data_IF_442308558852
#
_entry.id   IF_442308558852
#
_cell.length_a   1.000
_cell.length_b   1.000
_cell.length_c   1.000
_cell.angle_alpha   90.00
_cell.angle_beta   90.00
_cell.angle_gamma   90.00
#
_symmetry.space_group_name_H-M   'P 1'
#
loop_
_entity.id
_entity.type
_entity.pdbx_description
1 polymer ?
#
# COMPACT_ATOMS: atom_id res chain seq x y z
N UNK A 1 -16.28 11.38 6.84
CA UNK A 1 -14.94 11.86 6.26
C UNK A 1 -15.04 11.37 5.04
N UNK A 2 -13.94 11.50 4.02
CA UNK A 2 -13.63 10.43 3.05
C UNK A 2 -12.36 9.91 2.55
N UNK A 3 -12.05 9.07 2.73
CA UNK A 3 -10.77 8.58 1.94
C UNK A 3 -10.91 8.11 0.93
N UNK A 4 -9.94 8.27 0.07
CA UNK A 4 -8.94 8.00 -1.27
C UNK A 4 -8.56 7.33 -1.64
N UNK A 5 -9.27 6.35 -2.07
CA UNK A 5 -7.83 5.02 -2.54
C UNK A 5 -7.15 5.03 -4.01
N UNK A 6 -6.29 4.83 -4.43
CA UNK A 6 -5.60 5.19 -5.55
C UNK A 6 -4.53 4.65 -5.80
N UNK A 7 -3.73 4.14 -7.25
CA UNK A 7 -2.86 3.23 -7.38
C UNK A 7 -1.82 4.24 -8.03
N UNK A 8 -0.50 3.68 -8.20
CA UNK A 8 0.53 4.89 -8.01
C UNK A 8 0.88 5.47 -9.82
N UNK A 9 0.06 5.19 -10.53
CA UNK A 9 0.35 5.44 -12.09
C UNK A 9 -0.31 6.63 -12.04
N UNK A 10 0.36 7.58 -13.16
CA UNK A 10 -0.30 9.09 -13.33
C UNK A 10 -1.67 9.40 -13.72
N UNK A 11 -2.68 8.62 -14.35
CA UNK A 11 -3.80 8.10 -14.66
C UNK A 11 -4.30 8.58 -13.57
N UNK A 12 -4.42 7.43 -12.52
CA UNK A 12 -4.90 7.40 -11.02
C UNK A 12 -4.84 8.74 -10.52
N UNK A 13 -4.04 8.95 -10.51
CA UNK A 13 -3.03 10.13 -9.43
C UNK A 13 -4.27 11.57 -9.80
N UNK A 14 -4.53 11.34 -11.19
CA UNK A 14 -5.44 12.90 -11.49
C UNK A 14 -6.65 12.43 -11.16
N UNK A 15 -7.12 11.37 -11.39
CA UNK A 15 -8.57 10.85 -10.38
C UNK A 15 -8.71 11.17 -8.88
N UNK A 16 -7.54 10.86 -8.17
CA UNK A 16 -7.29 10.92 -6.61
C UNK A 16 -7.54 12.79 -6.43
N UNK A 17 -6.97 13.61 -7.64
CA UNK A 17 -6.84 14.64 -7.32
C UNK A 17 -8.52 15.61 -7.40
N UNK A 18 -8.96 14.65 -8.43
CA UNK A 18 -10.36 15.01 -8.70
C UNK A 18 -11.06 14.91 -7.33
N UNK A 19 -11.46 13.46 -7.10
CA UNK A 19 -12.03 13.42 -6.01
C UNK A 19 -11.53 14.04 -4.28
N UNK A 20 -10.34 14.31 -4.43
CA UNK A 20 -10.14 15.51 -2.86
C UNK A 20 -10.74 16.59 -3.20
N UNK A 21 -10.57 17.24 -4.67
CA UNK A 21 -11.36 18.90 -4.42
C UNK A 21 -12.72 18.66 -4.71
N UNK A 22 -13.15 17.35 -5.22
CA UNK A 22 -14.75 17.56 -5.14
C UNK A 22 -15.47 17.15 -3.72
N UNK A 23 -14.92 16.41 -2.34
CA UNK A 23 -14.85 16.14 -1.20
C UNK A 23 -14.54 17.68 -0.49
N UNK A 24 -13.40 18.48 -0.71
CA UNK A 24 -13.43 20.17 -0.44
C UNK A 24 -14.61 20.52 -0.99
N UNK A 25 -15.00 20.48 -2.02
CA UNK A 25 -16.37 21.46 -2.68
C UNK A 25 -17.25 20.89 -2.00
N UNK A 26 -17.85 19.95 -1.51
CA UNK A 26 -18.56 18.99 -0.27
C UNK A 26 -18.75 20.12 0.93
N UNK A 27 -17.93 20.14 1.23
CA UNK A 27 -17.10 20.06 2.47
C UNK A 27 -16.96 19.21 3.50
N UNK A 28 -16.84 18.15 2.68
CA UNK A 28 -17.00 16.75 3.30
C UNK A 28 -14.85 16.48 4.21
N UNK A 29 -14.56 16.41 5.58
CA UNK A 29 -13.53 16.15 5.40
C UNK A 29 -12.78 15.19 4.69
N UNK A 30 -11.43 15.07 4.26
CA UNK A 30 -10.59 14.76 3.65
C UNK A 30 -9.66 13.98 4.47
N UNK A 31 -9.97 12.43 5.22
CA UNK A 31 -9.36 12.11 6.03
C UNK A 31 -7.53 11.26 5.53
N UNK A 32 -7.89 11.02 4.22
CA UNK A 32 -5.91 11.47 3.36
C UNK A 32 -6.48 10.15 2.26
N UNK A 33 -5.65 9.65 1.64
CA UNK A 33 -4.93 8.90 -0.01
C UNK A 33 -4.35 7.67 0.80
N UNK A 34 -5.14 6.77 0.24
CA UNK A 34 -4.38 5.27 0.49
C UNK A 34 -3.82 5.01 -1.18
N UNK A 35 -2.84 4.37 -1.02
CA UNK A 35 -1.89 4.12 -2.22
C UNK A 35 -2.06 2.49 -1.94
N UNK A 36 -2.80 2.03 -3.34
CA UNK A 36 -2.93 0.72 -3.52
C UNK A 36 -2.11 -0.46 -4.35
N UNK A 37 -2.17 -1.83 -4.48
CA UNK A 37 -0.96 -2.25 -5.65
C UNK A 37 0.37 -2.06 -5.06
N UNK A 38 1.00 -1.32 -4.42
CA UNK A 38 2.66 -0.64 -4.06
C UNK A 38 2.84 -2.07 -4.13
N UNK A 39 3.59 -2.81 -5.67
CA UNK A 39 4.87 -3.87 -5.64
C UNK A 39 4.05 -5.41 -4.92
N UNK A 40 4.72 -6.24 -5.38
CA UNK A 40 4.27 -7.64 -5.39
C UNK A 40 5.78 -8.34 -4.94
N UNK A 41 5.01 -9.34 -3.59
CA UNK A 41 6.37 -9.67 -2.95
C UNK A 41 6.70 -11.32 -4.01
N UNK A 42 7.91 -11.11 -3.68
CA UNK A 42 8.40 -12.61 -4.45
C UNK A 42 9.31 -12.76 -3.03
N UNK A 43 9.06 -14.19 -2.89
CA UNK A 43 10.04 -15.35 -2.26
C UNK A 43 10.30 -16.48 -2.52
N UNK A 44 11.28 -17.17 -2.10
CA UNK A 44 11.96 -18.06 -3.04
C UNK A 44 13.05 -19.04 -2.20
N UNK A 45 13.86 -19.20 -2.34
CA UNK A 45 14.83 -20.38 -1.70
C UNK A 45 15.95 -20.93 -2.80
N UNK A 46 17.59 -20.28 -2.41
CA UNK A 46 18.50 -21.09 -3.12
C UNK A 46 19.66 -21.19 -2.43
N UNK A 47 21.09 -21.68 -2.89
CA UNK A 47 22.51 -21.60 -1.73
C UNK A 47 22.15 -20.84 -0.80
N UNK A 48 22.18 -21.14 0.43
CA UNK A 48 22.59 -20.24 1.69
C UNK A 48 23.43 -19.04 1.35
N UNK A 49 23.42 -18.02 2.20
CA UNK A 49 24.52 -16.83 1.75
C UNK A 49 24.72 -16.71 0.64
N UNK A 50 23.90 -16.99 -0.72
CA UNK A 50 24.32 -16.45 -1.78
C UNK A 50 23.34 -14.75 -2.87
N UNK A 51 23.91 -14.46 -3.55
CA UNK A 51 23.44 -13.22 -3.92
C UNK A 51 22.94 -13.62 -5.00
N UNK A 52 21.46 -13.14 -5.09
CA UNK A 52 20.90 -13.43 -6.69
C UNK A 52 19.99 -12.68 -7.64
N UNK A 53 19.93 -12.20 -8.54
CA UNK A 53 19.64 -11.19 -9.34
C UNK A 53 18.11 -11.56 -10.17
N UNK A 54 17.22 -11.28 -9.89
CA UNK A 54 16.10 -11.10 -10.09
C UNK A 54 15.38 -9.82 -11.11
N UNK A 55 15.26 -10.73 -12.67
CA UNK A 55 14.79 -9.67 -13.40
C UNK A 55 13.14 -9.82 -13.05
N UNK A 56 12.84 -8.28 -12.93
CA UNK A 56 11.97 -7.54 -13.22
C UNK A 56 11.16 -7.02 -14.31
N UNK A 57 9.57 -7.05 -13.99
CA UNK A 57 8.99 -5.83 -15.42
C UNK A 57 9.58 -4.94 -15.75
N UNK A 58 10.52 -3.97 -14.57
CA UNK A 58 10.91 -2.79 -14.74
C UNK A 58 12.24 -2.61 -15.39
N UNK A 59 12.95 -3.98 -16.21
CA UNK A 59 13.68 -4.18 -17.10
C UNK A 59 15.01 -3.95 -16.02
N UNK A 60 14.85 -3.60 -14.60
CA UNK A 60 16.28 -2.84 -13.73
C UNK A 60 15.98 -4.46 -12.96
N UNK A 61 17.28 -4.93 -13.05
CA UNK A 61 17.71 -6.61 -12.03
C UNK A 61 17.57 -6.12 -10.18
N UNK A 62 16.64 -6.89 -9.71
CA UNK A 62 16.40 -6.84 -8.25
C UNK A 62 17.38 -7.38 -7.61
N UNK A 63 18.62 -7.14 -7.22
CA UNK A 63 20.05 -7.82 -6.07
C UNK A 63 18.90 -8.34 -4.80
N UNK A 64 19.08 -9.73 -4.71
CA UNK A 64 18.71 -10.11 -3.43
C UNK A 64 19.74 -11.16 -2.73
N UNK A 65 20.12 -10.57 -1.20
CA UNK A 65 20.78 -12.36 -0.75
C UNK A 65 19.97 -13.25 -0.02
N UNK A 66 20.39 -14.42 -0.13
CA UNK A 66 19.63 -15.46 0.62
C UNK A 66 20.26 -15.27 2.28
N UNK A 67 19.10 -15.89 3.08
CA UNK A 67 19.88 -15.74 4.69
C UNK A 67 20.81 -17.61 4.83
N UNK A 68 20.92 -17.48 6.24
CA UNK A 68 21.44 -18.98 6.55
C UNK A 68 21.03 -20.23 6.18
N UNK A 69 19.28 -19.84 5.89
CA UNK A 69 18.80 -21.47 5.88
C UNK A 69 18.06 -21.08 3.87
N UNK A 70 19.16 -20.41 3.38
CA UNK A 70 18.79 -20.29 1.68
C UNK A 70 17.40 -19.70 1.58
N UNK A 71 16.75 -19.05 2.38
CA UNK A 71 15.38 -18.41 2.06
C UNK A 71 16.06 -16.55 1.69
N UNK A 72 15.14 -16.21 0.77
CA UNK A 72 14.97 -14.91 0.24
C UNK A 72 13.77 -14.56 0.31
N UNK A 73 13.43 -13.05 0.33
CA UNK A 73 12.28 -12.36 0.26
C UNK A 73 12.69 -11.09 -0.76
N UNK A 74 11.93 -10.58 -1.96
CA UNK A 74 12.13 -9.44 -2.23
C UNK A 74 10.47 -8.69 -2.46
N UNK A 75 10.76 -7.24 -2.80
CA UNK A 75 9.29 -6.81 -3.78
C UNK A 75 9.32 -6.39 -5.02
N UNK A 76 8.96 -6.92 -5.96
CA UNK A 76 8.92 -6.23 -6.81
C UNK A 76 7.96 -5.65 -7.19
N UNK A 77 8.45 -4.04 -7.66
CA UNK A 77 7.39 -2.84 -8.17
C UNK A 77 7.11 -3.07 -9.45
N UNK A 78 5.80 -3.83 -9.14
CA UNK A 78 4.86 -3.88 -10.53
C UNK A 78 4.23 -2.88 -11.29
N UNK A 79 4.13 -1.67 -11.18
CA UNK A 79 3.94 -0.56 -11.08
C UNK A 79 4.95 0.50 -10.46
N UNK A 80 4.84 1.91 -10.78
CA UNK A 80 5.67 2.70 -10.00
C UNK A 80 5.12 2.78 -9.00
N UNK A 81 5.59 3.48 -8.05
CA UNK A 81 5.39 3.60 -6.31
C UNK A 81 5.77 4.99 -6.19
N UNK A 82 4.81 5.61 -4.66
CA UNK A 82 4.69 6.50 -4.51
C UNK A 82 4.10 7.89 -4.68
N UNK A 83 3.36 7.44 -5.82
CA UNK A 83 2.77 8.78 -6.71
C UNK A 83 1.69 9.01 -6.16
N UNK A 84 0.80 8.27 -4.69
CA UNK A 84 -0.30 8.28 -3.86
C UNK A 84 0.29 8.85 -2.70
N UNK A 85 1.48 9.45 -2.27
CA UNK A 85 2.19 9.68 -1.73
C UNK A 85 2.41 11.06 -1.95
N UNK A 86 3.34 11.05 -2.89
CA UNK A 86 3.08 12.79 -3.60
C UNK A 86 1.98 13.33 -4.26
N UNK A 87 1.00 12.60 -4.06
CA UNK A 87 -0.31 13.37 -4.50
C UNK A 87 -1.10 13.81 -3.08
N UNK A 88 -0.75 12.57 -2.23
CA UNK A 88 -1.41 13.65 -0.65
C UNK A 88 -0.84 14.44 0.16
N UNK A 89 0.80 14.90 -0.44
CA UNK A 89 1.69 16.10 -0.07
C UNK A 89 1.20 17.27 -0.73
N UNK A 90 0.96 17.13 -2.44
CA UNK A 90 0.47 18.42 -2.82
C UNK A 90 -1.04 18.62 -2.51
N UNK A 91 -1.56 17.51 -2.55
CA UNK A 91 -3.53 18.29 -2.35
C UNK A 91 -3.18 18.39 -0.25
N UNK A 92 -2.54 18.41 0.52
CA UNK A 92 -2.54 18.81 1.50
C UNK A 92 -3.41 18.07 2.58
N UNK A 93 -3.14 16.71 1.85
CA UNK A 93 -4.00 15.78 2.69
C UNK A 93 -3.39 14.75 2.93
N UNK A 94 -3.55 14.06 4.65
CA UNK A 94 -3.06 12.82 5.00
C UNK A 94 -3.16 11.64 4.18
N UNK A 95 -1.00 11.10 4.29
CA UNK A 95 -1.07 10.16 3.60
C UNK A 95 -1.73 8.81 4.43
N UNK A 96 -1.97 8.08 4.31
CA UNK A 96 -2.62 7.02 5.15
C UNK A 96 -1.69 5.55 5.49
N UNK A 97 -1.16 5.41 4.32
CA UNK A 97 -0.51 4.51 4.03
C UNK A 97 -0.58 3.87 2.59
N UNK A 98 0.35 2.31 2.53
CA UNK A 98 0.32 1.89 0.88
C UNK A 98 -0.10 0.31 1.42
N UNK A 99 -0.63 -0.36 0.41
CA UNK A 99 -1.48 -1.52 0.13
C UNK A 99 -0.50 -2.40 -0.40
N UNK A 100 0.35 -3.51 -0.24
CA UNK A 100 0.90 -4.40 -1.72
C UNK A 100 -0.07 -5.29 -2.46
N UNK A 101 0.09 -5.47 -3.66
CA UNK A 101 -0.58 -6.05 -4.29
C UNK A 101 -0.96 -7.69 -3.66
N UNK A 102 -1.81 -8.17 -3.19
CA UNK A 102 -1.73 -9.59 -2.57
C UNK A 102 -3.12 -9.98 -3.67
N UNK A 103 -2.62 -11.12 -4.27
CA UNK A 103 -3.69 -12.01 -5.38
C UNK A 103 -4.26 -12.81 -3.81
N UNK A 104 -4.25 -13.39 -2.50
CA UNK A 104 -4.74 -13.89 -1.32
C UNK A 104 -6.26 -12.94 -1.17
N UNK A 105 -6.04 -11.89 -0.84
CA UNK A 105 -6.56 -10.85 -1.28
C UNK A 105 -8.24 -11.23 -1.66
N UNK A 106 -7.97 -11.34 -3.30
CA UNK A 106 -8.78 -11.98 -4.14
C UNK A 106 -9.34 -13.18 -3.58
N UNK A 107 -8.62 -14.07 -3.49
CA UNK A 107 -9.67 -15.29 -3.49
C UNK A 107 -10.02 -15.32 -1.64
N UNK A 108 -9.98 -14.78 -0.80
CA UNK A 108 -10.69 -14.75 0.77
C UNK A 108 -12.05 -14.06 0.51
N UNK A 109 -12.40 -13.20 -0.90
CA UNK A 109 -13.92 -12.89 -1.03
C UNK A 109 -14.86 -14.74 -1.23
N UNK A 110 -14.36 -15.42 -1.63
CA UNK A 110 -14.91 -16.26 -2.35
C UNK A 110 -15.11 -17.56 -1.44
N UNK A 111 -14.26 -17.87 -0.06
CA UNK A 111 -13.86 -18.43 0.54
C UNK A 111 -14.10 -18.11 2.34
N UNK A 112 -14.50 -16.56 2.03
CA UNK A 112 -15.61 -16.22 3.50
C UNK A 112 -14.21 -15.93 4.36
N UNK A 113 -12.89 -15.93 4.50
CA UNK A 113 -11.96 -15.26 5.60
C UNK A 113 -11.36 -14.59 4.55
N UNK A 114 -10.96 -13.71 5.02
CA UNK A 114 -9.84 -12.38 4.52
C UNK A 114 -8.51 -13.12 4.99
N UNK A 115 -7.63 -12.90 3.75
CA UNK A 115 -6.22 -12.96 4.18
C UNK A 115 -5.83 -12.30 5.10
N UNK A 116 -6.14 -11.42 5.33
CA UNK A 116 -5.58 -10.51 6.82
C UNK A 116 -6.19 -11.08 8.09
N UNK A 117 -7.56 -11.68 7.99
CA UNK A 117 -7.23 -12.31 9.17
C UNK A 117 -7.14 -14.19 9.33
N UNK A 118 -6.75 -15.04 8.24
CA UNK A 118 -6.17 -16.34 7.64
C UNK A 118 -4.44 -15.98 8.23
N UNK A 119 -3.95 -14.78 7.93
CA UNK A 119 -2.50 -14.69 8.02
C UNK A 119 -2.11 -13.14 8.36
N UNK A 120 -2.22 -12.90 9.99
CA UNK A 120 -2.73 -11.65 10.49
C UNK A 120 -0.74 -11.38 10.71
N UNK A 121 -0.03 -12.26 10.44
CA UNK A 121 1.25 -11.34 10.36
C UNK A 121 1.75 -11.31 9.27
N UNK A 122 1.49 -11.79 8.08
CA UNK A 122 1.12 -11.17 6.95
C UNK A 122 1.82 -9.90 6.16
N UNK A 123 2.38 -9.27 5.03
CA UNK A 123 3.05 -7.88 4.95
C UNK A 123 1.39 -7.14 5.09
N UNK A 124 0.75 -7.78 3.51
CA UNK A 124 -0.87 -7.10 3.74
C UNK A 124 -2.02 -6.80 5.39
N UNK A 125 -1.12 -7.72 5.90
CA UNK A 125 -2.41 -7.00 7.13
C UNK A 125 -1.44 -6.51 8.12
N UNK A 126 -0.08 -6.29 8.23
CA UNK A 126 0.82 -5.28 8.40
C UNK A 126 0.61 -3.79 8.05
N UNK A 127 0.29 -3.70 6.84
CA UNK A 127 0.31 -2.82 6.00
C UNK A 127 -1.48 -2.33 6.01
N UNK A 128 -2.22 -3.03 6.03
CA UNK A 128 -3.37 -2.46 6.61
C UNK A 128 -3.66 -1.97 8.03
N UNK A 129 -2.86 -2.93 9.17
CA UNK A 129 -2.92 -2.42 10.13
C UNK A 129 -2.33 -0.77 10.37
N UNK A 130 -1.62 -0.74 9.74
CA UNK A 130 -0.97 0.51 9.70
C UNK A 130 -1.62 2.20 9.34
N UNK A 131 -2.23 1.25 7.86
CA UNK A 131 -3.35 2.34 7.53
C UNK A 131 -4.53 2.78 8.10
N UNK A 132 -5.12 1.81 9.06
CA UNK A 132 -5.87 1.88 10.28
C UNK A 132 -5.43 2.23 11.45
N UNK A 133 -4.45 2.46 11.77
CA UNK A 133 -3.78 3.11 12.95
C UNK A 133 -3.94 4.49 12.43
N UNK A 134 -3.27 4.64 11.53
CA UNK A 134 -3.14 6.21 11.04
C UNK A 134 -4.43 6.88 10.48
N UNK A 135 -5.78 6.26 10.14
CA UNK A 135 -7.28 6.73 9.99
C UNK A 135 -7.89 6.96 11.61
N UNK A 136 -6.92 5.85 12.53
CA UNK A 136 -8.07 6.06 13.57
C UNK A 136 -7.14 7.46 14.66
N UNK A 137 -5.57 7.67 14.48
CA UNK A 137 -5.29 9.01 14.31
C UNK A 137 -5.77 10.02 14.04
N UNK A 138 -6.37 9.77 13.00
CA UNK A 138 -7.03 12.00 12.33
C UNK A 138 -8.64 11.54 12.75
N UNK A 139 -9.12 10.28 12.93
CA UNK A 139 -10.25 10.62 12.86
C UNK A 139 -10.58 11.56 14.63
N UNK A 140 -9.32 10.89 15.19
CA UNK A 140 -9.05 11.34 17.06
C UNK A 140 -8.78 12.90 16.98
N UNK A 141 -8.06 13.32 16.57
CA UNK A 141 -6.87 14.63 16.35
C UNK A 141 -8.50 15.72 15.51
N UNK A 142 -9.17 15.09 14.94
CA UNK A 142 -10.26 15.88 14.11
C UNK A 142 -11.52 16.22 15.37
N UNK A 143 -12.00 15.03 16.20
CA UNK A 143 -12.51 15.17 17.51
C UNK A 143 -12.20 15.97 17.97
N UNK A 144 -11.01 16.22 18.41
CA UNK A 144 -10.25 17.55 19.31
C UNK A 144 -10.02 18.79 18.75
N UNK A 145 -10.19 18.84 17.47
CA UNK A 145 -10.03 19.92 17.19
C UNK A 145 -11.81 21.05 17.10
N UNK A 146 -12.77 20.01 16.94
CA UNK A 146 -13.85 20.50 17.03
C UNK A 146 -13.96 20.99 18.73
N UNK A 147 -13.71 21.04 19.08
CA UNK A 147 -13.70 21.54 21.34
C UNK A 147 -13.16 23.26 21.52
#
# INVERSE_FOLDING_TARGET
>A
GVVVVTTPQDVALLDTRKAVNFAKALKLPCLGVIENMSGYRLSGSAEPSSNLSINGPTGIPIEVETDEDGNWETTLDLFKSGGGKLAADDLGVPFLGKLPFDPGVLRGGDDGVHRIVAEPEGESAKAFEEVVSNLCNQLTESASAEI
#
